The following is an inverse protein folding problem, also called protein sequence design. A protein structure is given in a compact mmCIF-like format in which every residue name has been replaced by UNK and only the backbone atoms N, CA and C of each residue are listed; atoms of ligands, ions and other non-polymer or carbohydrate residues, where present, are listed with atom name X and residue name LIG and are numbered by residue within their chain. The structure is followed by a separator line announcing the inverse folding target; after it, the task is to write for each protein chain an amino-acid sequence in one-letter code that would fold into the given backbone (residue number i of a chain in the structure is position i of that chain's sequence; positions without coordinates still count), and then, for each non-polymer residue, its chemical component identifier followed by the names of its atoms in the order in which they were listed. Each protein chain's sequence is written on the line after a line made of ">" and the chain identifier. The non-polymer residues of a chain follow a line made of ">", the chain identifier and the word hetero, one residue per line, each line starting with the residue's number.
data_IF_117337850974
#
_entry.id   IF_117337850974
#
_cell.length_a   1.000
_cell.length_b   1.000
_cell.length_c   1.000
_cell.angle_alpha   90.00
_cell.angle_beta   90.00
_cell.angle_gamma   90.00
#
_symmetry.space_group_name_H-M   'P 1'
#
loop_
_entity.id
_entity.type
_entity.pdbx_description
1 polymer ?
#
# COMPACT_ATOMS: atom_id res chain seq x y z
N UNK A 1 -4.80 10.94 -26.87
CA UNK A 1 -5.50 12.30 -25.78
C UNK A 1 -6.05 11.20 -24.60
N UNK A 2 -5.41 11.40 -23.71
CA UNK A 2 -5.66 11.04 -22.47
C UNK A 2 -7.31 11.38 -22.12
N UNK A 3 -8.14 10.58 -21.78
CA UNK A 3 -9.63 10.77 -21.64
C UNK A 3 -9.58 11.85 -20.18
N UNK A 4 -10.12 12.38 -19.95
CA UNK A 4 -10.34 13.22 -18.75
C UNK A 4 -11.04 12.65 -17.83
N UNK A 5 -10.32 12.85 -16.38
CA UNK A 5 -10.54 11.81 -15.05
C UNK A 5 -11.49 12.47 -14.34
N UNK A 6 -12.08 12.73 -13.94
CA UNK A 6 -13.30 13.62 -12.89
C UNK A 6 -12.95 12.98 -11.16
N UNK A 7 -12.87 14.07 -10.53
CA UNK A 7 -13.03 13.71 -9.04
C UNK A 7 -14.80 13.97 -8.41
N UNK A 8 -15.08 12.83 -7.71
CA UNK A 8 -16.14 13.34 -7.22
C UNK A 8 -16.00 13.28 -5.21
N UNK A 9 -16.33 14.11 -4.95
CA UNK A 9 -15.91 14.20 -3.34
C UNK A 9 -17.05 14.25 -2.43
N UNK A 10 -17.24 13.12 -1.53
CA UNK A 10 -18.21 12.84 -0.65
C UNK A 10 -18.17 13.70 0.35
N UNK A 11 -19.14 14.83 -0.01
CA UNK A 11 -18.99 15.87 1.08
C UNK A 11 -19.32 15.46 1.80
N UNK A 12 -20.79 14.60 2.20
CA UNK A 12 -21.48 13.87 3.40
C UNK A 12 -20.77 13.58 4.50
N UNK A 13 -19.50 12.68 3.59
CA UNK A 13 -18.72 11.51 4.88
C UNK A 13 -17.44 12.25 5.28
N UNK A 14 -16.79 12.96 4.09
CA UNK A 14 -15.52 13.91 4.78
C UNK A 14 -14.30 13.29 4.37
N UNK A 15 -13.91 12.12 4.03
CA UNK A 15 -13.28 11.02 4.14
C UNK A 15 -13.14 10.63 2.77
N UNK A 16 -13.56 9.94 2.04
CA UNK A 16 -13.70 9.64 0.81
C UNK A 16 -13.84 10.06 -0.83
N UNK A 17 -13.01 10.21 -1.48
CA UNK A 17 -12.75 11.21 -2.97
C UNK A 17 -12.77 9.41 -3.82
N UNK A 18 -13.42 9.63 -4.70
CA UNK A 18 -13.50 8.97 -5.84
C UNK A 18 -13.30 9.60 -7.31
N UNK A 19 -11.87 8.69 -8.06
CA UNK A 19 -12.22 9.35 -9.34
C UNK A 19 -12.05 8.48 -10.16
N UNK A 20 -13.11 8.80 -11.39
CA UNK A 20 -13.59 8.25 -12.34
C UNK A 20 -13.78 8.67 -13.96
N UNK A 21 -12.99 7.99 -14.65
CA UNK A 21 -13.28 8.09 -16.06
C UNK A 21 -14.19 9.00 -16.62
N UNK A 22 -13.92 9.93 -17.44
CA UNK A 22 -15.67 10.77 -17.89
C UNK A 22 -16.38 9.65 -18.68
N UNK A 23 -15.90 9.21 -19.34
CA UNK A 23 -16.42 8.40 -20.12
C UNK A 23 -17.74 7.17 -19.55
N UNK A 24 -17.55 6.90 -18.45
CA UNK A 24 -17.41 5.63 -17.67
C UNK A 24 -18.26 6.05 -16.15
N UNK A 25 -18.28 7.03 -15.70
CA UNK A 25 -19.01 8.04 -14.93
C UNK A 25 -20.40 7.96 -15.10
N UNK A 26 -20.90 6.35 -14.82
CA UNK A 26 -22.55 6.48 -14.94
C UNK A 26 -22.38 6.08 -12.85
N UNK A 27 -24.58 7.32 -13.04
CA UNK A 27 -24.72 6.68 -11.27
C UNK A 27 -24.42 5.54 -10.93
N UNK A 28 -24.52 4.19 -11.48
CA UNK A 28 -24.15 3.12 -10.68
C UNK A 28 -22.57 2.84 -10.51
N UNK A 29 -21.54 3.17 -10.92
CA UNK A 29 -20.16 3.12 -10.93
C UNK A 29 -19.76 4.14 -9.67
N UNK A 30 -20.51 5.27 -9.58
CA UNK A 30 -20.03 6.32 -9.01
C UNK A 30 -20.67 5.88 -7.39
N UNK A 31 -21.57 5.38 -7.51
CA UNK A 31 -22.32 4.67 -6.30
C UNK A 31 -21.55 3.56 -5.56
N UNK A 32 -21.38 2.82 -6.56
CA UNK A 32 -20.29 1.61 -6.15
C UNK A 32 -19.09 2.41 -5.35
N UNK A 33 -18.60 3.05 -5.97
CA UNK A 33 -17.03 3.91 -5.19
C UNK A 33 -17.60 3.88 -4.19
N UNK A 34 -18.37 5.14 -3.99
CA UNK A 34 -18.16 5.76 -3.15
C UNK A 34 -18.98 5.41 -1.88
N UNK A 35 -20.02 3.91 -2.55
CA UNK A 35 -20.75 3.43 -0.76
C UNK A 35 -19.59 2.18 -0.27
N UNK A 36 -18.47 2.23 -1.02
CA UNK A 36 -17.38 1.26 -0.28
C UNK A 36 -16.32 2.28 0.42
N UNK A 37 -16.54 1.74 1.59
CA UNK A 37 -15.61 1.80 2.79
C UNK A 37 -14.33 1.35 2.74
N UNK A 38 -13.76 0.00 2.01
CA UNK A 38 -12.60 -0.73 1.70
C UNK A 38 -12.25 0.18 0.59
N UNK A 39 -11.17 0.40 0.38
CA UNK A 39 -10.22 -0.12 -0.90
C UNK A 39 -10.97 -0.67 -2.36
N UNK A 40 -10.83 0.26 -3.38
CA UNK A 40 -12.18 -0.16 -3.93
C UNK A 40 -11.61 0.15 -5.52
N UNK A 41 -12.38 -0.66 -6.88
CA UNK A 41 -11.57 0.42 -7.82
C UNK A 41 -12.83 -0.73 -8.75
N UNK A 42 -12.96 0.25 -9.94
CA UNK A 42 -14.07 -0.77 -10.75
C UNK A 42 -13.45 -0.89 -12.19
N UNK A 43 -13.59 -1.95 -13.00
CA UNK A 43 -12.90 -2.57 -14.01
C UNK A 43 -13.60 -1.98 -15.11
N UNK A 44 -14.01 -1.77 -16.41
CA UNK A 44 -14.82 -2.08 -17.33
C UNK A 44 -13.76 -2.85 -18.57
N UNK A 45 -14.54 -3.50 -19.04
CA UNK A 45 -13.84 -4.60 -20.28
C UNK A 45 -14.23 -3.79 -21.82
N UNK A 46 -13.24 -3.39 -21.93
CA UNK A 46 -12.72 -2.37 -23.67
C UNK A 46 -13.59 -3.19 -24.22
N UNK A 47 -13.55 -4.80 -24.41
CA UNK A 47 -14.41 -5.26 -25.58
C UNK A 47 -15.46 -6.51 -25.39
N UNK A 48 -16.67 -5.93 -25.72
CA UNK A 48 -18.05 -6.62 -24.89
C UNK A 48 -18.18 -7.66 -25.34
N UNK A 49 -17.68 -7.89 -26.94
CA UNK A 49 -17.66 -9.41 -27.54
C UNK A 49 -16.47 -10.23 -27.20
N UNK A 50 -15.06 -9.75 -26.18
CA UNK A 50 -14.00 -10.63 -25.96
C UNK A 50 -14.31 -12.02 -25.14
N UNK A 51 -14.13 -13.21 -25.88
CA UNK A 51 -14.48 -14.34 -25.62
C UNK A 51 -12.96 -14.89 -25.01
N UNK A 52 -11.89 -13.82 -24.92
CA UNK A 52 -11.07 -14.07 -24.59
C UNK A 52 -10.66 -13.88 -22.80
N UNK A 53 -10.55 -15.38 -22.38
CA UNK A 53 -10.35 -16.02 -20.64
C UNK A 53 -9.79 -14.89 -20.00
N UNK A 54 -10.27 -13.78 -19.17
CA UNK A 54 -9.15 -13.19 -18.33
C UNK A 54 -9.66 -11.67 -18.47
N UNK A 55 -8.87 -10.49 -17.47
CA UNK A 55 -8.98 -9.79 -17.18
C UNK A 55 -7.98 -8.96 -17.95
N UNK A 56 -7.64 -9.36 -19.24
CA UNK A 56 -6.68 -9.28 -20.51
C UNK A 56 -6.82 -8.18 -21.29
N UNK A 57 -8.13 -7.44 -21.23
CA UNK A 57 -8.69 -6.23 -22.00
C UNK A 57 -8.90 -5.49 -20.83
N UNK A 58 -9.28 -6.00 -19.82
CA UNK A 58 -10.36 -4.60 -18.68
C UNK A 58 -9.15 -4.25 -18.38
N UNK A 59 -9.89 -2.40 -17.92
CA UNK A 59 -8.88 -1.44 -17.54
C UNK A 59 -9.56 -0.76 -16.23
N UNK A 60 -9.19 -0.31 -15.22
CA UNK A 60 -9.25 0.25 -14.68
C UNK A 60 -10.10 1.95 -14.87
N UNK A 61 -11.45 1.69 -14.53
CA UNK A 61 -12.13 3.12 -14.78
C UNK A 61 -12.80 4.23 -13.87
N UNK A 62 -12.42 3.55 -12.68
CA UNK A 62 -12.31 4.53 -11.51
C UNK A 62 -11.91 3.69 -10.29
N UNK A 63 -11.67 4.48 -9.21
CA UNK A 63 -10.75 4.07 -8.20
C UNK A 63 -10.92 4.87 -6.89
N UNK A 64 -11.18 4.27 -5.95
CA UNK A 64 -11.42 5.21 -4.41
C UNK A 64 -10.13 5.79 -3.79
N UNK A 65 -9.89 6.69 -3.16
CA UNK A 65 -8.90 7.17 -2.13
C UNK A 65 -8.12 6.26 -1.35
N UNK A 66 -8.95 5.51 -0.32
CA UNK A 66 -8.70 3.90 0.15
C UNK A 66 -8.01 2.76 -0.31
N UNK A 67 -8.33 2.99 -2.01
CA UNK A 67 -7.26 2.20 -2.67
C UNK A 67 -5.94 2.91 -3.11
N UNK A 68 -6.20 4.36 -3.71
CA UNK A 68 -4.79 4.76 -3.70
C UNK A 68 -4.12 4.50 -2.91
N UNK A 69 -4.60 5.21 -1.23
CA UNK A 69 -2.85 4.70 -0.43
C UNK A 69 -2.65 3.20 -0.02
N UNK A 70 -3.74 2.10 -0.44
CA UNK A 70 -3.56 0.68 -0.27
C UNK A 70 -2.32 0.30 -1.20
N UNK A 71 -2.61 0.81 -2.39
CA UNK A 71 -1.47 0.49 -3.24
C UNK A 71 -0.63 1.26 -4.34
N UNK A 72 -0.84 2.94 -3.45
CA UNK A 72 0.18 3.55 -3.58
C UNK A 72 0.36 4.68 -4.88
N UNK A 73 -0.91 4.03 -6.05
CA UNK A 73 -0.44 4.70 -7.27
C UNK A 73 -1.60 5.84 -7.12
N UNK A 74 -1.54 6.69 -7.72
CA UNK A 74 -2.21 8.15 -8.09
C UNK A 74 -3.41 7.73 -9.57
N UNK A 75 -4.34 8.48 -9.14
CA UNK A 75 -5.99 8.05 -9.90
C UNK A 75 -5.21 8.05 -11.56
N UNK A 76 -4.27 9.22 -11.85
CA UNK A 76 -3.74 9.63 -13.14
C UNK A 76 -2.81 7.96 -13.97
N UNK A 77 -2.32 7.74 -12.60
CA UNK A 77 -1.70 6.28 -12.97
C UNK A 77 -2.35 5.23 -13.42
N UNK A 78 -3.24 4.93 -12.18
CA UNK A 78 -3.90 3.81 -12.40
C UNK A 78 -5.03 3.63 -13.46
N UNK A 79 -5.94 4.63 -13.31
CA UNK A 79 -6.70 4.82 -14.62
C UNK A 79 -6.39 4.20 -16.10
N UNK A 80 -7.48 3.70 -17.09
CA UNK A 80 -6.74 3.34 -17.78
C UNK A 80 -5.55 2.54 -17.88
N UNK A 81 -5.31 1.89 -17.17
CA UNK A 81 -4.41 0.61 -17.25
C UNK A 81 -5.32 -0.79 -16.57
N UNK A 82 -4.99 -1.93 -16.96
CA UNK A 82 -4.85 -2.84 -16.43
C UNK A 82 -4.78 -2.99 -14.74
N UNK A 83 -5.45 -4.27 -13.87
CA UNK A 83 -5.59 -4.21 -13.08
C UNK A 83 -3.79 -5.08 -12.70
N UNK A 84 -3.56 -6.20 -13.47
CA UNK A 84 -2.25 -6.35 -13.47
C UNK A 84 -1.25 -5.73 -13.30
N UNK A 85 -1.35 -4.36 -12.97
CA UNK A 85 0.06 -3.60 -12.32
C UNK A 85 0.09 -4.07 -10.82
N UNK A 86 -0.17 -4.50 -10.54
CA UNK A 86 -0.45 -5.36 -8.83
C UNK A 86 0.41 -6.60 -9.30
N UNK A 87 0.32 -7.19 -10.10
CA UNK A 87 0.98 -8.64 -10.20
C UNK A 87 2.42 -8.32 -9.92
N UNK A 88 3.36 -9.31 -9.58
CA UNK A 88 4.43 -10.12 -9.61
C UNK A 88 4.98 -11.17 -9.82
N UNK A 89 6.73 -11.56 -9.70
CA UNK A 89 6.81 -12.75 -9.62
C UNK A 89 6.15 -13.62 -8.89
N UNK A 90 5.63 -13.51 -7.59
CA UNK A 90 5.17 -14.29 -6.38
C UNK A 90 3.70 -14.56 -6.98
N UNK A 91 2.88 -13.48 -7.45
CA UNK A 91 1.50 -13.82 -8.08
C UNK A 91 0.97 -15.16 -8.81
N UNK A 92 0.29 -15.90 -8.31
CA UNK A 92 -0.20 -17.21 -8.89
C UNK A 92 -1.27 -16.61 -9.87
N UNK A 93 -0.89 -16.48 -11.03
CA UNK A 93 -1.59 -16.35 -12.62
C UNK A 93 -2.54 -17.26 -12.86
N UNK A 94 -2.99 -18.67 -12.03
CA UNK A 94 -4.04 -19.43 -12.44
C UNK A 94 -4.64 -19.43 -11.27
N UNK A 95 -4.64 -18.45 -10.45
CA UNK A 95 -5.55 -18.24 -9.24
C UNK A 95 -6.48 -16.95 -9.89
N UNK A 96 -5.24 -15.92 -10.23
CA UNK A 96 -5.73 -14.73 -10.75
C UNK A 96 -6.87 -14.89 -11.89
N UNK A 97 -6.27 -16.01 -12.89
CA UNK A 97 -7.10 -16.45 -14.23
C UNK A 97 -8.48 -16.98 -13.85
N UNK A 98 -8.66 -17.58 -12.59
CA UNK A 98 -9.65 -18.35 -11.94
C UNK A 98 -11.30 -17.67 -11.67
N UNK A 99 -10.42 -16.69 -10.53
CA UNK A 99 -10.97 -15.25 -10.43
C UNK A 99 -11.46 -14.67 -11.23
N UNK A 100 -10.77 -14.46 -12.16
CA UNK A 100 -11.73 -13.44 -13.56
C UNK A 100 -12.74 -14.52 -13.67
N UNK A 101 -12.78 -15.54 -14.29
CA UNK A 101 -13.45 -15.98 -15.24
C UNK A 101 -14.83 -16.35 -14.74
N UNK A 102 -14.60 -16.96 -13.25
CA UNK A 102 -15.92 -16.20 -12.26
C UNK A 102 -16.25 -15.47 -12.46
N UNK A 103 -16.00 -14.23 -12.16
CA UNK A 103 -16.44 -12.63 -11.81
C UNK A 103 -17.12 -12.50 -13.60
N UNK A 104 -16.15 -12.48 -14.96
CA UNK A 104 -16.69 -12.05 -15.88
C UNK A 104 -17.78 -13.22 -16.50
N UNK A 105 -17.81 -14.55 -16.63
CA UNK A 105 -18.18 -15.36 -17.83
C UNK A 105 -19.24 -16.53 -16.50
N UNK A 106 -19.23 -16.62 -15.41
CA UNK A 106 -19.92 -17.41 -14.57
C UNK A 106 -20.92 -16.69 -13.49
N UNK A 107 -20.28 -16.80 -12.22
CA UNK A 107 -21.43 -17.07 -11.09
C UNK A 107 -21.27 -14.68 -11.04
N UNK A 108 -20.86 -14.33 -11.68
CA UNK A 108 -21.07 -12.59 -11.79
C UNK A 108 -20.42 -11.86 -10.25
N UNK A 109 -19.54 -13.00 -9.94
CA UNK A 109 -19.12 -12.65 -8.06
C UNK A 109 -18.04 -13.77 -7.61
N UNK A 110 -17.14 -13.26 -7.07
CA UNK A 110 -15.76 -14.15 -7.09
C UNK A 110 -14.74 -13.62 -5.86
N UNK A 111 -14.10 -14.52 -5.12
CA UNK A 111 -13.36 -13.99 -4.21
C UNK A 111 -12.07 -14.99 -4.19
N UNK A 112 -10.94 -14.04 -3.85
CA UNK A 112 -9.51 -14.83 -4.33
C UNK A 112 -8.67 -14.02 -3.13
N UNK A 113 -7.82 -15.01 -2.65
CA UNK A 113 -6.48 -14.00 -2.36
C UNK A 113 -4.91 -14.15 -3.25
N UNK A 114 -4.16 -12.87 -3.45
CA UNK A 114 -3.34 -12.69 -4.29
C UNK A 114 -2.00 -12.56 -3.52
N UNK A 115 -1.19 -13.06 -3.87
CA UNK A 115 0.40 -12.08 -3.57
C UNK A 115 0.08 -10.92 -4.71
N UNK A 116 0.24 -9.33 -4.71
CA UNK A 116 0.44 -8.36 -4.68
C UNK A 116 1.56 -7.27 -4.85
N UNK A 117 1.81 -6.21 -5.29
CA UNK A 117 2.57 -5.20 -5.50
C UNK A 117 2.01 -4.16 -4.88
N UNK A 118 2.08 -3.21 -3.96
CA UNK A 118 2.39 -2.09 -4.24
C UNK A 118 3.23 -1.02 -4.89
N UNK A 119 2.81 0.16 -5.55
CA UNK A 119 3.79 0.86 -6.58
C UNK A 119 5.24 0.79 -6.04
N UNK A 120 5.50 1.07 -4.93
CA UNK A 120 6.77 0.85 -4.00
C UNK A 120 7.44 -0.07 -4.11
N UNK A 121 6.83 -1.50 -4.29
CA UNK A 121 7.68 -2.52 -4.39
C UNK A 121 6.68 -3.47 -3.51
N UNK A 122 6.17 -2.87 -2.46
CA UNK A 122 5.95 -3.55 -0.82
C UNK A 122 4.90 -4.43 -1.18
N UNK A 123 5.23 -6.21 -1.14
CA UNK A 123 4.27 -7.35 -1.17
C UNK A 123 3.38 -7.01 -0.50
N UNK A 124 2.45 -7.60 -1.04
CA UNK A 124 1.25 -8.04 0.53
C UNK A 124 0.06 -8.78 0.03
N UNK A 125 -0.58 -9.71 0.74
CA UNK A 125 -1.38 -10.46 0.38
C UNK A 125 -2.81 -9.82 0.27
N UNK A 126 -3.20 -9.69 -0.92
CA UNK A 126 -4.38 -9.10 -1.26
C UNK A 126 -5.75 -10.02 -1.62
N UNK A 127 -6.45 -9.91 -0.41
CA UNK A 127 -7.72 -10.30 -0.38
C UNK A 127 -8.80 -9.39 -1.09
N UNK A 128 -9.49 -10.25 -2.87
CA UNK A 128 -10.34 -9.34 -3.33
C UNK A 128 -11.53 -10.12 -3.46
N UNK A 129 -12.31 -9.28 -3.55
CA UNK A 129 -13.82 -9.44 -3.88
C UNK A 129 -14.54 -9.12 -4.86
N UNK A 130 -14.64 -9.25 -5.81
CA UNK A 130 -15.34 -8.54 -6.77
C UNK A 130 -16.78 -9.11 -7.38
N UNK A 131 -17.51 -8.03 -8.16
CA UNK A 131 -18.58 -8.51 -8.36
C UNK A 131 -18.92 -7.48 -9.34
N UNK A 132 -19.76 -7.97 -10.21
CA UNK A 132 -20.42 -7.67 -11.71
C UNK A 132 -21.42 -6.46 -11.05
N UNK A 133 -21.53 -5.49 -12.16
CA UNK A 133 -22.31 -4.48 -11.71
C UNK A 133 -23.54 -4.33 -13.13
N UNK A 134 -24.64 -4.77 -13.02
CA UNK A 134 -25.58 -5.66 -14.00
C UNK A 134 -26.22 -4.00 -14.82
N UNK A 135 -26.75 -4.06 -15.52
CA UNK A 135 -27.96 -3.63 -16.42
C UNK A 135 -27.19 -2.01 -16.77
N UNK A 136 -25.66 -2.08 -17.47
CA UNK A 136 -24.87 -1.21 -17.82
C UNK A 136 -24.96 -1.48 -19.46
N UNK A 137 -23.92 -0.51 -20.06
CA UNK A 137 -23.86 -0.21 -21.16
C UNK A 137 -22.65 -1.14 -21.52
N UNK A 138 -21.82 -1.70 -20.44
CA UNK A 138 -20.59 -2.68 -20.73
C UNK A 138 -20.42 -3.47 -19.65
N UNK A 139 -19.73 -4.34 -19.58
CA UNK A 139 -19.35 -5.00 -18.32
C UNK A 139 -18.38 -4.47 -17.27
N UNK A 140 -19.38 -3.87 -16.37
CA UNK A 140 -17.97 -3.28 -15.00
C UNK A 140 -18.38 -4.14 -14.28
N UNK A 141 -17.23 -4.13 -13.25
CA UNK A 141 -16.68 -4.97 -12.18
C UNK A 141 -16.41 -4.52 -11.46
N UNK A 142 -16.47 -4.49 -10.10
CA UNK A 142 -16.29 -3.63 -8.91
C UNK A 142 -15.54 -4.59 -7.98
N UNK A 143 -14.37 -4.14 -7.66
CA UNK A 143 -13.18 -4.92 -6.91
C UNK A 143 -13.15 -4.35 -5.37
N UNK A 144 -13.07 -4.92 -4.33
CA UNK A 144 -12.99 -4.49 -3.27
C UNK A 144 -11.27 -5.69 -2.78
N UNK A 145 -11.06 -4.87 -2.30
CA UNK A 145 -9.68 -5.24 -2.06
C UNK A 145 -9.39 -4.78 -0.19
N UNK A 146 -9.04 -6.31 0.59
CA UNK A 146 -8.31 -6.15 1.61
C UNK A 146 -6.74 -6.08 1.71
N UNK A 147 -5.94 -5.80 2.32
CA UNK A 147 -4.50 -6.23 2.93
C UNK A 147 -4.27 -6.86 3.99
N UNK A 148 -3.37 -8.06 3.80
CA UNK A 148 -3.07 -8.75 5.17
C UNK A 148 -1.27 -8.54 4.94
N UNK A 149 -0.76 -8.94 5.75
CA UNK A 149 0.31 -8.85 5.47
C UNK A 149 1.43 -8.34 6.15
N UNK A 150 2.22 -7.75 7.49
CA UNK A 150 3.47 -6.58 7.63
C UNK A 150 4.26 -6.09 6.75
N UNK A 151 4.05 -4.58 6.66
CA UNK A 151 5.60 -3.83 5.87
C UNK A 151 6.27 -4.63 5.97
N UNK A 152 7.13 -5.36 5.41
CA UNK A 152 8.63 -5.57 5.98
C UNK A 152 9.42 -4.69 6.45
N UNK A 153 9.03 -3.83 5.90
CA UNK A 153 10.00 -2.86 6.34
C UNK A 153 9.93 -2.21 7.94
N UNK A 154 8.67 -2.13 8.48
CA UNK A 154 8.14 -1.78 10.28
C UNK A 154 8.81 -3.47 10.60
N UNK A 155 8.81 -4.58 10.52
CA UNK A 155 9.01 -5.42 11.80
C UNK A 155 10.72 -5.35 11.89
N UNK A 156 11.73 -5.13 10.79
CA UNK A 156 12.86 -4.54 10.92
C UNK A 156 13.10 -3.85 11.76
N UNK A 157 12.64 -2.40 11.76
CA UNK A 157 12.69 -1.38 12.77
C UNK A 157 12.00 -1.79 13.99
N UNK A 158 11.83 -2.34 14.12
CA UNK A 158 10.79 -2.62 15.49
C UNK A 158 11.90 -3.61 15.56
N UNK A 159 12.31 -4.57 15.45
CA UNK A 159 13.06 -5.57 16.24
C UNK A 159 14.26 -4.80 16.44
N UNK A 160 14.92 -3.96 15.56
CA UNK A 160 16.17 -3.02 15.95
C UNK A 160 15.87 -2.46 16.82
N UNK A 161 14.93 -1.95 17.23
CA UNK A 161 14.70 -1.32 18.36
C UNK A 161 14.78 -2.15 19.58
N UNK A 162 13.88 -2.87 19.68
CA UNK A 162 14.19 -3.59 20.27
C UNK A 162 15.43 -4.42 21.10
N UNK A 163 16.01 -4.98 19.78
CA UNK A 163 17.46 -4.67 20.27
C UNK A 163 18.35 -3.93 20.88
N UNK A 164 17.90 -2.55 20.55
CA UNK A 164 18.93 -1.49 20.85
C UNK A 164 18.42 -1.55 22.50
N UNK A 165 17.09 -1.59 22.96
CA UNK A 165 16.77 -1.54 24.45
C UNK A 165 17.46 -2.75 25.12
N UNK A 166 16.86 -3.67 24.60
CA UNK A 166 17.71 -4.71 25.73
C UNK A 166 19.00 -4.70 25.72
N UNK A 167 19.87 -4.30 24.54
CA UNK A 167 21.16 -4.07 24.91
C UNK A 167 21.69 -2.76 25.96
N UNK A 168 20.96 -1.78 26.05
CA UNK A 168 20.73 -0.78 26.70
C UNK A 168 20.60 -1.41 27.97
N UNK A 169 19.45 -2.10 28.60
CA UNK A 169 19.10 -2.69 29.45
C UNK A 169 20.18 -3.58 30.33
N UNK A 170 20.68 -4.44 29.19
CA UNK A 170 22.01 -5.06 29.73
C UNK A 170 23.02 -4.61 30.10
N UNK A 171 23.74 -3.29 29.23
CA UNK A 171 24.29 -2.34 29.72
C UNK A 171 24.27 -2.35 31.11
N UNK A 172 22.88 -1.21 31.40
CA UNK A 172 22.30 -0.64 32.92
C UNK A 172 22.47 -1.80 33.75
N UNK A 173 22.06 -2.97 33.63
CA UNK A 173 22.24 -4.27 34.58
C UNK A 173 23.87 -5.30 34.89
N UNK A 174 24.45 -4.66 34.00
CA UNK A 174 26.12 -5.08 33.93
C UNK A 174 26.84 -3.97 35.25
N UNK A 175 26.21 -2.85 35.08
CA UNK A 175 26.87 -1.53 35.72
C UNK A 175 26.19 -1.22 37.08
N UNK A 176 25.09 -2.25 37.61
CA UNK A 176 24.83 -2.41 39.07
C UNK A 176 25.29 -3.34 40.07
N UNK A 177 26.84 -3.71 39.32
CA UNK A 177 27.58 -4.83 39.88
C UNK A 177 29.01 -4.25 40.34
N UNK A 178 29.32 -3.07 39.80
CA UNK A 178 30.66 -2.23 39.84
C UNK A 178 30.76 -1.30 40.13
N UNK A 179 30.76 -1.67 41.75
CA UNK A 179 31.12 0.01 42.50
C UNK A 179 32.64 0.07 42.68
N UNK A 180 33.09 1.53 42.37
CA UNK A 180 34.12 1.30 42.81
C UNK A 180 35.49 1.18 41.95
N UNK A 181 35.85 2.15 40.38
CA UNK A 181 36.93 3.42 40.52
C UNK A 181 36.47 3.78 38.80
N UNK A 182 36.61 4.86 38.34
CA UNK A 182 36.68 5.17 37.31
C UNK A 182 35.37 5.90 36.56
N UNK A 183 34.66 6.41 37.34
CA UNK A 183 33.75 7.53 36.39
C UNK A 183 34.00 8.54 35.95
N UNK A 184 35.37 8.93 35.97
CA UNK A 184 36.32 10.41 35.03
C UNK A 184 35.70 10.20 33.53
N UNK A 185 36.01 9.40 33.35
CA UNK A 185 35.70 8.96 31.57
C UNK A 185 34.31 9.19 30.70
N UNK A 186 33.60 8.33 31.91
CA UNK A 186 32.33 8.18 31.19
C UNK A 186 31.50 9.76 31.25
N UNK A 187 31.92 10.43 32.07
CA UNK A 187 31.09 11.68 32.32
C UNK A 187 31.62 12.66 31.22
N UNK A 188 32.86 12.63 30.48
CA UNK A 188 33.45 13.17 29.41
C UNK A 188 32.85 12.54 27.68
N UNK A 189 32.26 10.90 28.06
CA UNK A 189 32.18 10.44 27.15
C UNK A 189 30.26 10.50 26.31
N UNK A 190 29.64 10.44 27.86
CA UNK A 190 28.55 10.63 27.37
C UNK A 190 27.60 12.27 27.38
N UNK A 191 28.19 13.08 28.42
CA UNK A 191 27.63 13.87 28.47
C UNK A 191 27.36 14.91 27.09
N UNK A 192 28.55 14.43 25.88
CA UNK A 192 28.49 14.92 24.68
C UNK A 192 26.79 14.56 23.78
N UNK A 193 26.88 12.81 23.91
CA UNK A 193 25.61 12.31 23.09
C UNK A 193 24.08 12.34 23.72
N UNK A 194 24.26 12.72 24.91
CA UNK A 194 23.08 13.27 25.23
C UNK A 194 22.27 14.80 24.48
N UNK A 195 23.38 15.61 23.88
CA UNK A 195 23.26 16.60 23.33
C UNK A 195 22.73 16.63 21.86
N UNK A 196 23.06 15.10 21.06
CA UNK A 196 23.17 14.97 19.65
C UNK A 196 21.37 14.85 18.82
N UNK A 197 20.62 15.29 20.09
CA UNK A 197 19.36 15.27 19.46
C UNK A 197 19.00 16.87 18.67
N UNK A 198 20.15 18.05 18.89
CA UNK A 198 20.19 19.09 18.27
C UNK A 198 20.82 20.01 17.89
N UNK A 199 22.13 18.51 17.47
CA UNK A 199 23.39 19.19 16.95
C UNK A 199 22.79 19.31 15.19
N UNK A 200 23.42 20.36 14.67
CA UNK A 200 23.89 20.40 13.06
C UNK A 200 24.90 19.52 12.62
N UNK A 201 24.43 19.24 11.38
CA UNK A 201 25.62 18.41 10.13
C UNK A 201 27.04 18.10 10.52
N UNK A 202 27.26 19.80 10.86
CA UNK A 202 28.72 20.08 10.82
C UNK A 202 29.50 19.96 11.98
N UNK A 203 28.88 19.83 12.97
CA UNK A 203 29.54 19.40 14.19
C UNK A 203 29.64 18.29 14.37
N UNK A 204 28.87 17.49 14.38
CA UNK A 204 29.01 15.95 14.22
C UNK A 204 30.26 15.60 13.22
N UNK A 205 30.53 16.04 12.31
CA UNK A 205 31.73 15.47 11.72
C UNK A 205 32.95 16.03 12.51
N UNK A 206 33.33 17.21 13.15
CA UNK A 206 34.43 17.26 14.03
C UNK A 206 34.66 16.09 15.07
N UNK A 207 33.55 15.34 15.55
CA UNK A 207 33.87 14.44 17.24
C UNK A 207 33.83 13.29 16.22
N UNK A 208 33.87 12.79 14.76
CA UNK A 208 33.81 11.93 14.13
C UNK A 208 35.60 12.04 14.16
N UNK A 209 35.90 12.78 13.64
CA UNK A 209 37.52 13.12 13.48
C UNK A 209 38.34 13.42 14.56
N UNK A 210 38.22 13.27 15.80
CA UNK A 210 38.91 13.60 17.13
C UNK A 210 38.77 11.66 17.89
N UNK A 211 37.88 11.06 16.90
CA UNK A 211 38.18 9.21 17.55
C UNK A 211 38.70 8.44 16.83
N UNK A 212 39.51 9.20 15.98
CA UNK A 212 40.49 8.48 14.64
C UNK A 212 42.06 8.56 15.28
N UNK A 213 42.09 9.94 16.31
CA UNK A 213 43.81 9.76 16.94
C UNK A 213 44.19 9.02 17.70
#
# INVERSE_FOLDING_TARGET
>A
MQQPIIEIADEAHGMASAWVLKSDAKPDVIRALLSTQDAAIVTASNDPNDKSFGIASDVIVGCNSTWCDLCGFKPEEAIGKSPKLLQGEDTDAKVARVFTDRVSDESGESDCALINYAKSGRRFLHHLHAKRLDGLDKKYTLTRSQAEGPDFADVGLVLSASLLFFAALLVCLNFSTFETESTSWIAKCVAPLMQMSTMSEVEFAGVVSECRS
#
